data_IF_155539129749
#
_entry.id   IF_155539129749
#
_cell.length_a   1.000
_cell.length_b   1.000
_cell.length_c   1.000
_cell.angle_alpha   90.00
_cell.angle_beta   90.00
_cell.angle_gamma   90.00
#
_symmetry.space_group_name_H-M   'P 1'
#
loop_
_entity.id
_entity.type
_entity.pdbx_description
1 polymer ?
#
# COMPACT_ATOMS: atom_id res chain seq x y z
N UNK A 1 -8.01 -36.74 0.98
CA UNK A 1 -6.57 -35.80 0.52
C UNK A 1 -7.31 -34.72 0.47
N UNK A 2 -6.32 -33.70 1.18
CA UNK A 2 -6.97 -31.98 0.30
C UNK A 2 -5.85 -31.93 -0.38
N UNK A 3 -6.39 -31.58 -1.87
CA UNK A 3 -5.69 -30.68 -2.99
C UNK A 3 -5.16 -29.10 -1.81
N UNK A 4 -4.07 -29.05 -1.76
CA UNK A 4 -3.62 -27.90 -1.92
C UNK A 4 -3.85 -26.98 -2.92
N UNK A 5 -4.53 -26.31 -3.33
CA UNK A 5 -4.84 -25.47 -4.21
C UNK A 5 -3.55 -24.38 -3.76
N UNK A 6 -3.32 -24.15 -4.95
CA UNK A 6 -1.69 -23.02 -5.18
C UNK A 6 -2.66 -22.26 -5.69
N UNK A 7 -2.67 -20.88 -4.19
CA UNK A 7 -3.16 -19.50 -4.55
C UNK A 7 -2.35 -19.18 -5.66
N UNK A 8 -3.05 -18.72 -6.89
CA UNK A 8 -2.36 -17.92 -8.13
C UNK A 8 -2.57 -16.36 -8.27
N UNK A 9 -1.35 -15.66 -8.44
CA UNK A 9 -2.07 -14.14 -8.28
C UNK A 9 -1.11 -13.51 -9.13
N UNK A 10 -1.62 -12.80 -9.95
CA UNK A 10 -0.93 -12.39 -11.07
C UNK A 10 -0.18 -10.88 -10.35
N UNK A 11 1.40 -10.55 -11.39
CA UNK A 11 2.02 -9.99 -10.98
C UNK A 11 2.68 -9.15 -12.19
N UNK A 12 3.27 -7.68 -11.76
CA UNK A 12 3.04 -6.67 -13.09
C UNK A 12 3.87 -5.55 -12.88
N UNK A 13 5.25 -5.44 -13.00
CA UNK A 13 6.16 -3.96 -12.70
C UNK A 13 5.92 -3.18 -14.06
N UNK A 14 5.43 -1.73 -13.62
CA UNK A 14 5.49 -0.50 -14.27
C UNK A 14 6.96 0.18 -14.41
N UNK A 15 7.07 1.16 -15.02
CA UNK A 15 8.08 2.31 -15.17
C UNK A 15 7.42 3.50 -14.45
N UNK A 16 7.99 4.21 -13.56
CA UNK A 16 7.30 5.52 -13.17
C UNK A 16 8.64 6.31 -13.43
N UNK A 17 7.92 7.52 -12.84
CA UNK A 17 8.67 8.97 -12.74
C UNK A 17 9.85 8.39 -11.85
N UNK A 18 9.44 7.63 -10.65
CA UNK A 18 10.61 7.31 -9.53
C UNK A 18 11.01 5.82 -9.53
N UNK A 19 10.83 5.36 -10.65
CA UNK A 19 11.19 4.12 -10.70
C UNK A 19 10.33 2.81 -10.91
N UNK A 20 10.93 1.70 -10.79
CA UNK A 20 10.02 0.81 -10.80
C UNK A 20 8.59 0.50 -9.65
N UNK A 21 7.82 0.26 -10.44
CA UNK A 21 6.50 -0.02 -9.18
C UNK A 21 6.13 -1.81 -9.87
N UNK A 22 5.94 -2.58 -8.81
CA UNK A 22 5.38 -3.93 -8.69
C UNK A 22 3.82 -3.45 -8.15
N UNK A 23 3.08 -4.41 -8.29
CA UNK A 23 1.71 -5.24 -7.82
C UNK A 23 1.24 -6.22 -8.31
N UNK A 24 0.92 -6.78 -6.92
CA UNK A 24 0.23 -8.25 -6.53
C UNK A 24 -0.90 -7.78 -6.81
N UNK A 25 -1.75 -8.86 -7.28
CA UNK A 25 -3.34 -8.74 -7.53
C UNK A 25 -3.68 -10.29 -7.60
N UNK A 26 -4.86 -10.78 -6.88
CA UNK A 26 -5.13 -11.70 -6.21
C UNK A 26 -6.23 -12.03 -7.88
N UNK A 27 -7.36 -13.43 -7.64
CA UNK A 27 -7.66 -13.69 -8.98
C UNK A 27 -9.10 -12.93 -8.59
N UNK A 28 -9.38 -11.86 -7.88
CA UNK A 28 -10.61 -11.14 -8.08
C UNK A 28 -9.46 -9.85 -8.11
N UNK A 29 -9.22 -9.53 -8.84
CA UNK A 29 -8.18 -8.19 -9.01
C UNK A 29 -7.91 -7.36 -7.71
N UNK A 30 -8.23 -7.63 -6.19
CA UNK A 30 -7.79 -7.33 -5.18
C UNK A 30 -6.24 -6.70 -5.00
N UNK A 31 -5.52 -5.83 -4.88
CA UNK A 31 -4.14 -5.48 -4.50
C UNK A 31 -3.48 -6.32 -3.25
N UNK A 32 -2.49 -7.14 -3.42
CA UNK A 32 -2.24 -8.01 -2.06
C UNK A 32 -0.70 -7.30 -1.46
N UNK A 33 -0.23 -6.98 -2.38
CA UNK A 33 1.35 -6.08 -2.26
C UNK A 33 1.24 -5.16 -3.16
N UNK A 34 2.51 -4.27 -2.39
CA UNK A 34 2.38 -3.09 -3.89
C UNK A 34 3.66 -2.15 -3.12
N UNK A 35 4.46 -1.71 -4.36
CA UNK A 35 5.40 -0.59 -3.90
C UNK A 35 6.56 -1.00 -4.61
N UNK A 36 7.66 0.59 -4.49
CA UNK A 36 8.60 0.82 -5.80
C UNK A 36 9.62 0.25 -5.43
N UNK A 37 9.22 -1.38 -5.77
CA UNK A 37 10.62 -2.18 -6.28
C UNK A 37 10.54 -2.86 -7.57
N UNK A 38 11.46 -3.97 -8.15
CA UNK A 38 11.53 -5.07 -9.55
C UNK A 38 11.46 -5.76 -8.88
N UNK A 39 11.43 -6.30 -7.90
CA UNK A 39 11.67 -7.52 -7.32
C UNK A 39 10.43 -8.02 -6.34
N UNK A 40 9.42 -9.06 -7.05
CA UNK A 40 8.00 -9.40 -6.63
C UNK A 40 8.16 -9.92 -5.35
N UNK A 41 9.52 -10.89 -4.98
CA UNK A 41 9.91 -11.29 -3.91
C UNK A 41 9.67 -10.60 -2.42
N UNK A 42 10.19 -9.21 -3.01
CA UNK A 42 9.90 -8.34 -1.90
C UNK A 42 8.83 -7.96 -0.90
N UNK A 43 7.85 -8.10 -2.17
CA UNK A 43 6.37 -7.86 -2.12
C UNK A 43 5.91 -9.37 -1.66
N UNK A 44 6.01 -10.47 -1.73
CA UNK A 44 4.80 -11.71 -1.32
C UNK A 44 5.49 -11.72 0.27
N UNK A 45 6.84 -11.58 1.02
CA UNK A 45 7.27 -11.56 1.83
C UNK A 45 6.40 -10.31 3.41
N UNK A 46 6.02 -9.71 2.23
CA UNK A 46 4.53 -8.58 3.41
C UNK A 46 3.69 -8.97 3.50
N UNK A 47 3.09 -9.64 2.94
CA UNK A 47 1.55 -10.36 2.39
C UNK A 47 1.46 -11.18 3.60
N UNK A 48 0.65 -11.17 3.97
CA UNK A 48 0.27 -12.26 5.76
C UNK A 48 -0.13 -13.20 5.26
N UNK A 49 0.66 -14.23 5.79
CA UNK A 49 0.73 -15.86 5.12
C UNK A 49 -0.57 -16.49 4.76
N UNK A 50 -1.64 -16.16 5.33
CA UNK A 50 -2.91 -16.36 4.93
C UNK A 50 -3.41 -15.92 3.71
N UNK A 51 -2.94 -14.84 3.00
CA UNK A 51 -3.28 -14.95 1.67
C UNK A 51 -2.29 -14.12 0.81
N UNK A 52 -0.83 -14.96 1.34
CA UNK A 52 0.37 -15.24 0.47
C UNK A 52 0.19 -16.48 -0.90
N UNK A 53 0.38 -15.91 -1.73
CA UNK A 53 -0.04 -16.70 -3.30
C UNK A 53 1.32 -17.58 -3.35
N UNK A 54 0.79 -18.82 -3.67
CA UNK A 54 2.13 -19.92 -4.02
C UNK A 54 2.69 -19.63 -5.07
N UNK A 55 2.01 -19.21 -6.12
CA UNK A 55 2.65 -18.95 -7.40
C UNK A 55 2.44 -17.80 -7.71
N UNK A 56 3.27 -16.61 -8.81
CA UNK A 56 2.86 -15.87 -9.19
C UNK A 56 2.98 -15.87 -11.12
N UNK A 57 1.83 -15.12 -11.52
CA UNK A 57 1.94 -15.42 -12.94
C UNK A 57 1.99 -14.26 -13.59
N UNK A 58 3.40 -13.87 -13.71
CA UNK A 58 3.86 -12.59 -14.84
C UNK A 58 3.25 -11.94 -15.73
N UNK A 59 2.72 -10.41 -15.83
CA UNK A 59 1.82 -10.11 -16.57
C UNK A 59 2.11 -8.51 -17.33
N UNK A 60 2.26 -8.35 -18.41
CA UNK A 60 2.59 -7.23 -18.72
C UNK A 60 1.49 -5.70 -18.57
N UNK A 61 0.44 -6.47 -18.29
CA UNK A 61 -0.40 -5.11 -17.16
C UNK A 61 -1.31 -6.21 -16.43
N UNK A 62 -2.00 -5.35 -15.10
CA UNK A 62 -2.88 -5.57 -14.62
C UNK A 62 -4.34 -5.09 -14.96
N UNK A 63 -4.36 -4.24 -15.78
CA UNK A 63 -5.56 -3.64 -16.20
C UNK A 63 -5.82 -2.37 -15.77
N UNK A 64 -6.81 -2.00 -14.96
CA UNK A 64 -7.56 -0.85 -13.94
C UNK A 64 -5.75 -0.67 -12.63
N UNK A 65 -5.19 -1.52 -12.20
CA UNK A 65 -4.50 -1.27 -11.25
C UNK A 65 -3.07 -0.81 -11.63
N UNK A 66 -2.82 -1.29 -13.34
CA UNK A 66 -1.88 -1.19 -13.41
C UNK A 66 -2.02 0.49 -13.92
N UNK A 67 -3.28 1.13 -14.60
CA UNK A 67 -3.63 1.94 -14.71
C UNK A 67 -3.54 3.03 -13.85
N UNK A 68 -4.29 2.27 -12.90
CA UNK A 68 -4.05 3.57 -11.67
C UNK A 68 -2.84 4.08 -11.10
N UNK A 69 -1.47 3.35 -11.33
CA UNK A 69 -0.24 3.32 -10.33
C UNK A 69 0.34 4.48 -11.81
N UNK A 70 0.24 4.47 -13.09
CA UNK A 70 0.49 5.00 -14.25
C UNK A 70 -0.21 6.97 -14.07
N UNK A 71 -1.22 6.63 -13.54
CA UNK A 71 -2.60 8.01 -13.93
C UNK A 71 -2.06 8.72 -12.82
N UNK A 72 -2.00 8.01 -11.11
CA UNK A 72 -1.52 8.51 -10.48
C UNK A 72 0.03 9.14 -10.43
N UNK A 73 1.07 8.78 -11.07
CA UNK A 73 2.17 9.12 -11.18
C UNK A 73 2.21 10.58 -12.29
N UNK A 74 0.92 10.36 -13.15
CA UNK A 74 0.91 11.55 -14.23
C UNK A 74 0.41 12.96 -13.19
N UNK A 75 -0.13 12.86 -12.16
CA UNK A 75 -1.03 13.84 -11.60
C UNK A 75 -2.40 13.54 -11.32
N UNK A 76 -3.34 12.07 -11.40
CA UNK A 76 -4.34 12.15 -11.07
C UNK A 76 -3.95 11.38 -9.87
N UNK A 77 -4.29 12.21 -8.94
CA UNK A 77 -4.04 11.66 -7.15
C UNK A 77 -5.33 10.60 -6.82
N UNK A 78 -6.18 11.00 -7.45
CA UNK A 78 -7.78 9.91 -6.83
C UNK A 78 -7.75 8.63 -7.83
N UNK A 79 -7.00 8.47 -8.53
CA UNK A 79 -6.84 7.31 -9.64
C UNK A 79 -6.34 5.87 -8.82
N UNK A 80 -6.47 5.95 -7.95
CA UNK A 80 -5.92 4.75 -6.62
C UNK A 80 -6.77 4.74 -5.85
N UNK A 81 -7.95 5.55 -5.40
CA UNK A 81 -9.16 5.33 -4.76
C UNK A 81 -9.92 4.20 -4.92
N UNK A 82 -10.49 3.81 -6.39
CA UNK A 82 -11.25 2.87 -6.36
C UNK A 82 -10.60 1.43 -6.53
N UNK A 83 -9.48 1.37 -6.44
CA UNK A 83 -9.14 -0.03 -6.15
C UNK A 83 -9.38 -0.55 -5.37
N UNK A 84 -9.54 -1.48 -5.31
CA UNK A 84 -9.47 -2.81 -4.24
C UNK A 84 -8.53 -3.22 -3.87
N UNK A 85 -8.36 -3.30 -2.68
CA UNK A 85 -6.88 -3.55 -1.65
C UNK A 85 -7.32 -4.87 -0.61
N UNK A 86 -6.67 -6.08 -0.76
CA UNK A 86 -7.08 -7.05 -0.05
C UNK A 86 -5.70 -7.41 1.49
N UNK A 87 -6.17 -7.63 2.69
CA UNK A 87 -5.04 -7.03 3.83
C UNK A 87 -5.56 -8.00 5.02
N UNK A 88 -4.62 -8.97 5.56
CA UNK A 88 -5.36 -9.75 7.11
C UNK A 88 -4.73 -9.04 7.82
N UNK A 89 -5.28 -8.85 9.33
CA UNK A 89 -4.59 -8.27 10.21
C UNK A 89 -5.45 -8.76 11.94
N UNK A 90 -4.85 -8.41 12.59
CA UNK A 90 -6.18 -7.99 13.93
C UNK A 90 -7.31 -7.04 13.18
N UNK A 91 -7.66 -6.76 14.03
CA UNK A 91 -9.18 -5.93 13.90
C UNK A 91 -8.80 -4.73 13.69
N UNK A 92 -8.20 -3.97 14.70
CA UNK A 92 -7.50 -2.50 14.26
C UNK A 92 -6.70 -1.90 13.33
N UNK A 93 -5.49 -3.11 12.66
CA UNK A 93 -4.75 -2.96 11.54
C UNK A 93 -5.83 -2.49 10.41
N UNK A 94 -6.95 -3.67 10.04
CA UNK A 94 -7.36 -4.07 9.18
C UNK A 94 -8.85 -2.38 9.36
N UNK A 95 -9.08 -1.94 10.48
CA UNK A 95 -10.08 -0.95 10.50
C UNK A 95 -9.02 0.62 10.03
N UNK A 96 -7.88 0.48 10.57
CA UNK A 96 -6.75 1.89 10.51
C UNK A 96 -6.37 1.34 9.27
N UNK A 97 -5.71 0.62 8.00
CA UNK A 97 -6.03 0.93 6.98
C UNK A 97 -7.26 1.29 6.39
N UNK A 98 -8.23 0.96 6.78
CA UNK A 98 -9.65 1.77 5.80
C UNK A 98 -9.53 3.45 6.29
N UNK A 99 -9.30 3.51 7.40
CA UNK A 99 -9.15 5.02 7.60
C UNK A 99 -7.96 5.72 7.07
N UNK A 100 -6.94 5.03 6.53
CA UNK A 100 -5.55 5.50 6.09
C UNK A 100 -6.40 6.06 4.46
N UNK A 101 -6.85 4.98 3.85
CA UNK A 101 -7.55 5.21 2.55
C UNK A 101 -8.41 6.68 2.45
N UNK A 102 -8.63 7.07 3.07
CA UNK A 102 -9.94 7.98 3.81
C UNK A 102 -8.80 9.33 3.75
N UNK A 103 -7.67 9.34 4.12
CA UNK A 103 -6.49 10.54 4.10
C UNK A 103 -6.61 10.84 2.62
N UNK A 104 -6.94 12.32 2.49
CA UNK A 104 -7.00 13.07 1.14
C UNK A 104 -5.30 13.09 0.26
N UNK A 105 -5.15 12.88 -0.39
CA UNK A 105 -4.17 13.76 -0.96
C UNK A 105 -3.58 15.25 -0.91
N UNK A 106 -2.18 15.57 -0.29
CA UNK A 106 -2.06 17.20 0.29
C UNK A 106 -3.28 17.41 1.46
N UNK A 107 -3.29 16.71 2.43
CA UNK A 107 -3.59 16.38 3.71
C UNK A 107 -3.37 15.90 5.09
N UNK A 108 -1.88 15.77 4.67
CA UNK A 108 -1.23 14.58 5.94
C UNK A 108 -1.59 14.28 7.01
N UNK A 109 -1.52 13.72 7.82
CA UNK A 109 -1.96 13.59 8.91
C UNK A 109 -0.64 13.08 10.00
N UNK A 110 -0.70 13.62 11.60
CA UNK A 110 0.64 12.90 12.13
C UNK A 110 -0.05 11.32 12.60
N UNK A 111 1.11 10.67 12.87
CA UNK A 111 0.75 9.45 13.74
C UNK A 111 -0.28 9.24 15.09
N UNK A 112 0.08 10.71 15.85
CA UNK A 112 -1.14 10.98 16.51
C UNK A 112 -2.45 11.18 16.17
N UNK A 113 -2.78 11.81 15.03
CA UNK A 113 -4.19 11.90 14.78
C UNK A 113 -4.44 10.88 13.90
N UNK A 114 -3.72 9.99 13.16
CA UNK A 114 -3.83 8.57 12.55
C UNK A 114 -4.45 7.58 13.71
N UNK A 115 -3.79 7.87 14.59
CA UNK A 115 -4.27 6.85 16.00
C UNK A 115 -5.77 7.32 16.46
N UNK A 116 -6.09 8.59 16.93
CA UNK A 116 -7.21 9.26 17.06
C UNK A 116 -8.14 9.00 15.45
N UNK A 117 -8.04 9.10 14.55
CA UNK A 117 -9.08 8.90 13.24
C UNK A 117 -8.95 7.25 13.52
N UNK A 118 -8.80 6.36 13.87
CA UNK A 118 -8.40 5.14 14.23
C UNK A 118 -9.82 4.67 14.95
N UNK A 119 -9.92 5.30 16.19
CA UNK A 119 -10.39 4.87 17.53
C UNK A 119 -9.77 5.06 18.15
N UNK A 120 -8.52 5.15 18.66
CA UNK A 120 -7.74 4.77 19.86
C UNK A 120 -6.43 5.88 19.95
N UNK A 121 -6.86 7.50 20.59
CA UNK A 121 -5.92 8.24 20.45
C UNK A 121 -4.48 7.85 21.51
N UNK A 122 -4.74 7.18 21.97
CA UNK A 122 -3.21 7.04 23.34
C UNK A 122 -2.66 5.88 22.12
N UNK A 123 -3.21 4.85 21.02
CA UNK A 123 -2.75 4.20 20.45
C UNK A 123 -1.65 4.47 19.29
N UNK A 124 -0.97 5.50 19.63
CA UNK A 124 -0.18 6.11 18.70
C UNK A 124 0.95 4.81 18.16
N UNK A 125 1.30 4.02 18.80
CA UNK A 125 2.56 2.99 18.26
C UNK A 125 2.17 2.03 17.52
N UNK A 126 0.49 1.60 17.45
CA UNK A 126 -0.39 0.76 16.84
C UNK A 126 -0.23 1.32 15.94
N UNK A 127 -0.69 2.85 15.83
CA UNK A 127 -0.85 3.17 14.57
C UNK A 127 0.01 3.66 13.13
N UNK A 128 1.62 3.46 14.12
CA UNK A 128 2.35 3.37 13.34
C UNK A 128 2.74 2.26 12.80
N UNK A 129 2.59 0.94 13.48
CA UNK A 129 2.56 -0.54 13.04
C UNK A 129 1.70 -0.77 11.86
N UNK A 130 0.48 -0.46 11.93
CA UNK A 130 -0.26 -0.37 11.16
C UNK A 130 0.48 0.32 9.85
N UNK A 131 1.27 1.67 9.60
CA UNK A 131 1.94 1.92 8.61
C UNK A 131 2.95 0.59 8.29
N UNK A 132 3.46 0.12 8.89
CA UNK A 132 4.90 -0.78 9.00
C UNK A 132 4.61 -1.78 8.49
N UNK A 133 3.31 -2.58 8.43
CA UNK A 133 2.87 -3.56 8.11
C UNK A 133 1.96 -3.44 6.74
N UNK A 134 1.40 -2.30 6.24
CA UNK A 134 1.00 -2.35 5.08
C UNK A 134 1.76 -2.51 3.88
N UNK A 135 1.07 -3.88 3.27
CA UNK A 135 1.52 -4.21 1.84
C UNK A 135 1.28 -3.68 0.88
N UNK A 136 0.63 -2.62 0.86
CA UNK A 136 -0.15 -2.33 -0.59
C UNK A 136 0.10 -0.72 -0.59
N UNK A 137 1.64 -0.72 -0.46
CA UNK A 137 1.57 1.10 -0.39
C UNK A 137 1.28 1.53 -1.59
N UNK A 138 1.03 3.15 -1.51
CA UNK A 138 0.38 3.88 -2.47
C UNK A 138 -1.36 3.68 -2.57
N UNK A 139 -1.75 2.13 -2.91
CA UNK A 139 -3.09 2.18 -2.93
C UNK A 139 -3.40 2.04 -1.09
N UNK A 140 -3.21 1.97 0.01
CA UNK A 140 -2.97 2.19 1.23
C UNK A 140 -2.00 3.21 1.72
N UNK A 141 -2.09 4.72 1.57
CA UNK A 141 -1.52 5.70 0.95
C UNK A 141 -0.72 5.97 3.12
N UNK A 142 -0.27 4.97 2.90
CA UNK A 142 0.89 5.01 4.46
C UNK A 142 1.88 6.22 4.67
N UNK A 143 2.09 6.82 3.32
CA UNK A 143 2.73 8.15 3.23
C UNK A 143 2.43 9.48 3.64
N UNK A 144 1.12 9.47 3.67
CA UNK A 144 0.46 10.45 4.18
C UNK A 144 0.33 10.57 5.21
N UNK A 145 1.19 9.81 6.68
CA UNK A 145 1.48 9.78 8.15
C UNK A 145 2.32 10.13 8.83
N UNK A 146 2.49 11.65 9.10
CA UNK A 146 3.99 12.06 9.58
C UNK A 146 3.77 11.74 10.79
N UNK A 147 5.70 11.77 11.70
CA UNK A 147 5.67 12.54 12.90
C UNK A 147 5.45 13.72 13.36
N UNK A 148 4.83 13.83 14.73
CA UNK A 148 4.73 15.34 15.16
C UNK A 148 5.68 16.36 14.61
N UNK A 149 5.10 17.46 14.22
CA UNK A 149 6.06 18.32 13.84
C UNK A 149 6.69 18.74 12.34
N UNK A 150 5.75 17.49 11.56
CA UNK A 150 6.38 17.33 10.31
C UNK A 150 7.38 16.75 9.73
N UNK A 151 7.96 15.98 10.70
CA UNK A 151 9.08 14.79 10.25
C UNK A 151 8.43 13.90 9.45
N UNK A 152 9.23 13.23 8.39
CA UNK A 152 8.55 12.31 7.30
C UNK A 152 8.22 10.92 8.43
N UNK A 153 9.17 10.38 9.01
CA UNK A 153 8.84 9.31 10.04
C UNK A 153 9.96 8.02 8.77
N UNK A 154 9.21 6.72 9.33
CA UNK A 154 9.72 5.53 8.32
C UNK A 154 8.73 5.32 7.15
N UNK A 155 9.83 5.07 6.51
CA UNK A 155 8.90 4.60 4.99
C UNK A 155 10.06 2.98 4.33
N UNK A 156 8.83 1.84 4.12
CA UNK A 156 9.87 1.33 3.24
C UNK A 156 10.34 1.24 2.09
N UNK A 157 9.99 2.00 1.17
CA UNK A 157 10.48 2.15 -0.04
C UNK A 157 11.47 3.09 0.04
N UNK A 158 11.87 3.69 1.23
CA UNK A 158 13.05 4.75 1.56
C UNK A 158 12.05 6.32 1.49
N UNK A 159 12.80 7.13 2.53
CA UNK A 159 12.50 8.80 2.23
C UNK A 159 12.29 9.67 1.25
N UNK A 160 13.66 9.15 0.31
CA UNK A 160 13.35 10.01 -1.25
C UNK A 160 12.05 10.09 -1.84
N UNK A 161 11.60 8.40 -1.79
CA UNK A 161 9.78 8.10 -2.65
C UNK A 161 9.01 9.25 -2.14
N UNK A 162 8.75 8.90 -0.28
CA UNK A 162 8.18 9.44 0.34
C UNK A 162 7.67 10.84 0.13
N UNK A 163 9.30 11.41 0.32
CA UNK A 163 8.95 12.66 0.09
C UNK A 163 8.62 13.45 -1.49
N UNK A 164 9.13 12.27 -2.33
CA UNK A 164 8.50 12.77 -4.21
C UNK A 164 6.88 12.79 -3.63
N UNK A 165 6.28 11.54 -3.01
CA UNK A 165 5.16 11.18 -2.67
C UNK A 165 4.18 12.33 -2.22
N UNK A 166 4.73 13.22 -1.11
CA UNK A 166 4.00 14.00 -0.12
C UNK A 166 3.97 15.19 -1.28
N UNK A 167 5.55 15.82 -1.91
CA UNK A 167 5.69 16.99 -2.95
C UNK A 167 4.74 16.64 -4.05
N UNK A 168 4.49 15.74 -4.87
CA UNK A 168 3.56 15.32 -6.04
C UNK A 168 2.14 15.46 -5.61
N UNK A 169 1.72 15.80 -4.20
CA UNK A 169 0.42 15.45 -3.96
C UNK A 169 -0.16 17.04 -2.99
N UNK A 170 0.87 17.00 -2.61
CA UNK A 170 1.05 18.89 -2.01
C UNK A 170 0.50 20.52 -3.23
#
# INVERSE_FOLDING_TARGET
MTSTTTRLADVATVDTLIGPFTAIVDADGAVLASGWTAEPGELTRVVHPSLRPGDLRQRASLGAVTRAILDYHAGDLTAIDAIPVRQHSGEFLLHAWDVLRKVPAGEPVTYTEFAGLSGRPAATRAAANACARNAAALFVPCHRVLRIGGALGGFRWGLPVKRWLLDHEG
#
